data_IF_677396578653
#
_entry.id   IF_677396578653
#
_cell.length_a   1.000
_cell.length_b   1.000
_cell.length_c   1.000
_cell.angle_alpha   90.00
_cell.angle_beta   90.00
_cell.angle_gamma   90.00
#
_symmetry.space_group_name_H-M   'P 1'
#
loop_
_entity.id
_entity.type
_entity.pdbx_description
1 polymer ?
#
# COMPACT_ATOMS: atom_id res chain seq x y z
N UNK A 1 -10.90 7.72 19.79
CA UNK A 1 -10.40 6.61 18.72
C UNK A 1 -10.04 4.76 19.78
N UNK A 2 -9.88 5.15 20.86
CA UNK A 2 -9.65 3.76 21.88
C UNK A 2 -11.29 3.40 21.63
N UNK A 3 -11.88 3.57 21.86
CA UNK A 3 -13.44 3.13 22.05
C UNK A 3 -13.82 2.72 21.05
N UNK A 4 -13.82 3.46 19.30
CA UNK A 4 -13.95 3.32 18.18
C UNK A 4 -12.98 2.02 17.77
N UNK A 5 -11.71 1.83 18.07
CA UNK A 5 -10.71 0.32 17.61
C UNK A 5 -11.23 -0.96 18.29
N UNK A 6 -11.70 -0.35 19.44
CA UNK A 6 -12.02 -1.59 20.71
C UNK A 6 -13.81 -2.04 20.01
N UNK A 7 -14.70 -1.08 19.30
CA UNK A 7 -15.83 -1.74 19.18
C UNK A 7 -15.70 -2.36 17.65
N UNK A 8 -14.94 -1.52 16.70
CA UNK A 8 -14.60 -2.32 15.32
C UNK A 8 -14.09 -3.49 15.77
N UNK A 9 -12.85 -4.27 16.56
CA UNK A 9 -12.22 -4.80 16.59
C UNK A 9 -13.64 -6.14 17.19
N UNK A 10 -14.09 -5.50 18.34
CA UNK A 10 -15.16 -6.75 18.94
C UNK A 10 -16.32 -6.98 18.05
N UNK A 11 -17.09 -5.61 17.74
CA UNK A 11 -18.36 -6.20 17.32
C UNK A 11 -18.51 -6.58 15.37
N UNK A 12 -17.08 -5.92 14.97
CA UNK A 12 -16.87 -6.19 13.77
C UNK A 12 -16.21 -7.11 13.14
N UNK A 13 -14.89 -6.90 13.50
CA UNK A 13 -14.27 -7.26 12.94
C UNK A 13 -13.90 -8.91 13.08
N UNK A 14 -13.98 -8.84 14.78
CA UNK A 14 -13.78 -10.29 15.40
C UNK A 14 -14.96 -11.12 14.83
N UNK A 15 -16.47 -10.82 15.14
CA UNK A 15 -17.70 -11.37 14.70
C UNK A 15 -17.45 -12.28 12.84
N UNK A 16 -16.93 -11.09 12.33
CA UNK A 16 -17.10 -11.48 10.69
C UNK A 16 -15.56 -11.72 10.30
N UNK A 17 -14.26 -11.96 11.45
CA UNK A 17 -13.24 -12.15 10.63
C UNK A 17 -12.97 -11.84 9.48
N UNK A 18 -12.56 -10.22 10.06
CA UNK A 18 -12.38 -9.34 9.03
C UNK A 18 -11.56 -8.56 9.26
N UNK A 19 -10.23 -7.76 8.32
CA UNK A 19 -9.05 -7.64 9.07
C UNK A 19 -9.82 -5.27 9.06
N UNK A 20 -9.02 -4.84 9.77
CA UNK A 20 -9.20 -3.69 9.90
C UNK A 20 -8.66 -2.39 9.33
N UNK A 21 -8.86 -1.64 8.71
CA UNK A 21 -8.36 -0.44 7.78
C UNK A 21 -8.51 0.96 8.81
N UNK A 22 -7.45 1.72 9.05
CA UNK A 22 -7.70 3.13 9.97
C UNK A 22 -7.04 4.02 8.70
N UNK A 23 -7.60 4.88 7.94
CA UNK A 23 -7.28 6.00 7.28
C UNK A 23 -6.60 6.96 8.72
N UNK A 24 -5.54 7.50 8.48
CA UNK A 24 -4.95 8.54 9.52
C UNK A 24 -4.17 9.59 8.50
N UNK A 25 -4.92 10.76 9.73
CA UNK A 25 -4.58 11.88 8.05
C UNK A 25 -3.56 12.92 9.39
N UNK A 26 -3.62 12.67 11.09
CA UNK A 26 -2.91 13.56 11.86
C UNK A 26 -1.71 13.73 11.72
N UNK A 27 -1.15 15.04 11.52
CA UNK A 27 0.41 15.19 11.44
C UNK A 27 1.01 15.17 12.83
N UNK A 28 2.18 15.20 12.65
CA UNK A 28 3.57 14.85 13.43
C UNK A 28 2.77 14.61 15.01
N UNK A 29 3.24 15.02 16.18
CA UNK A 29 2.82 14.23 17.88
C UNK A 29 1.62 14.05 17.87
N UNK A 30 0.49 14.57 16.98
CA UNK A 30 -0.97 13.61 17.23
C UNK A 30 -0.59 12.56 16.33
N UNK A 31 -0.61 12.69 15.33
CA UNK A 31 -0.26 10.72 14.64
C UNK A 31 0.59 10.62 15.26
N UNK A 32 1.66 10.30 15.33
CA UNK A 32 2.44 9.55 16.11
C UNK A 32 1.50 9.00 17.58
N UNK A 33 1.05 9.60 18.54
CA UNK A 33 0.04 9.43 19.61
C UNK A 33 -0.99 8.67 19.31
N UNK A 34 -1.44 8.57 17.84
CA UNK A 34 -2.33 7.54 17.47
C UNK A 34 -1.68 6.65 16.58
N UNK A 35 -0.76 6.42 16.10
CA UNK A 35 -0.02 5.08 15.83
C UNK A 35 0.34 4.25 17.02
N UNK A 36 0.62 5.07 18.33
CA UNK A 36 0.98 4.10 19.39
C UNK A 36 -0.41 4.12 19.76
N UNK A 37 -1.05 4.44 19.75
CA UNK A 37 -2.40 4.07 20.66
C UNK A 37 -3.12 2.75 19.58
N UNK A 38 -3.08 2.91 18.55
CA UNK A 38 -3.46 1.51 17.46
C UNK A 38 -2.84 0.36 17.86
N UNK A 39 -0.90 0.18 17.83
CA UNK A 39 -0.38 -0.47 18.31
C UNK A 39 -0.49 -0.99 19.63
N UNK A 40 -0.98 -0.58 20.41
CA UNK A 40 -1.14 -0.99 21.67
C UNK A 40 -1.97 -1.81 21.75
N UNK A 41 -3.37 -1.23 21.36
CA UNK A 41 -5.34 -1.85 20.75
C UNK A 41 -4.84 -3.17 19.83
N UNK A 42 -4.40 -2.85 19.14
CA UNK A 42 -3.46 -4.14 18.15
C UNK A 42 -3.18 -5.29 19.07
N UNK A 43 -2.13 -5.02 19.95
CA UNK A 43 -1.46 -5.97 20.86
C UNK A 43 -2.56 -6.12 21.61
N UNK A 44 -3.50 -5.57 22.83
CA UNK A 44 -3.75 -6.27 23.35
C UNK A 44 -6.02 -6.39 23.55
N UNK A 45 -5.84 -6.58 22.04
CA UNK A 45 -6.38 -7.00 21.18
C UNK A 45 -6.51 -8.44 20.38
N UNK A 46 -5.21 -8.81 20.40
CA UNK A 46 -4.61 -9.74 19.36
C UNK A 46 -5.05 -9.87 18.50
N UNK A 47 -4.97 -8.41 17.58
CA UNK A 47 -5.21 -8.29 16.18
C UNK A 47 -3.96 -8.25 15.10
N UNK A 48 -3.02 -8.87 15.36
CA UNK A 48 -1.60 -8.69 14.78
C UNK A 48 -1.92 -9.31 13.41
N UNK A 49 -1.15 -8.58 12.26
CA UNK A 49 -1.65 -9.16 10.89
C UNK A 49 -2.69 -8.91 10.18
N UNK A 50 -3.84 -7.90 11.72
CA UNK A 50 -5.08 -7.84 11.02
C UNK A 50 -5.62 -6.70 10.79
N UNK A 51 -4.44 -5.93 10.82
CA UNK A 51 -4.30 -4.49 11.09
C UNK A 51 -3.77 -3.37 10.10
N UNK A 52 -4.24 -2.92 9.31
CA UNK A 52 -3.37 -1.32 8.42
C UNK A 52 -3.96 0.00 8.64
N UNK A 53 -2.84 0.67 8.50
CA UNK A 53 -3.23 2.51 8.35
C UNK A 53 -2.92 2.80 7.15
N UNK A 54 -4.12 3.86 6.84
CA UNK A 54 -4.15 4.31 5.51
C UNK A 54 -3.62 5.81 5.97
N UNK A 55 -2.24 6.05 5.00
CA UNK A 55 -1.67 7.59 4.86
C UNK A 55 -0.37 7.76 5.52
N UNK A 56 -0.94 7.63 7.29
CA UNK A 56 0.24 7.59 7.81
C UNK A 56 1.18 9.15 8.43
N UNK A 57 0.83 10.00 7.37
CA UNK A 57 1.90 10.78 6.87
C UNK A 57 2.77 11.36 8.18
N UNK A 58 2.15 11.03 10.11
CA UNK A 58 2.90 11.68 10.50
C UNK A 58 4.30 10.68 10.72
N UNK A 59 4.96 9.67 10.51
CA UNK A 59 5.65 8.91 10.34
C UNK A 59 7.33 9.69 9.30
N UNK A 60 6.23 10.74 8.21
CA UNK A 60 7.37 11.43 7.37
C UNK A 60 8.00 12.78 8.60
N UNK A 61 7.15 13.46 9.14
CA UNK A 61 6.37 14.41 9.96
C UNK A 61 7.49 14.14 11.53
N UNK A 62 7.74 13.17 12.03
CA UNK A 62 8.33 12.83 13.47
C UNK A 62 9.74 12.63 13.39
N UNK A 63 10.56 13.20 14.20
CA UNK A 63 12.22 13.57 14.48
C UNK A 63 12.26 11.87 14.03
N UNK A 64 13.79 11.50 13.85
CA UNK A 64 14.35 9.87 13.73
C UNK A 64 14.23 9.11 14.68
N UNK A 65 14.34 9.39 16.09
CA UNK A 65 14.40 8.40 16.90
C UNK A 65 13.12 8.19 17.24
N UNK A 66 11.78 9.30 16.99
CA UNK A 66 10.74 8.88 17.06
C UNK A 66 10.13 7.61 16.10
N UNK A 67 10.67 8.57 14.79
CA UNK A 67 10.43 7.46 13.42
C UNK A 67 10.60 5.84 13.61
N UNK A 68 11.77 5.69 14.55
CA UNK A 68 12.02 3.93 14.88
C UNK A 68 11.69 3.77 15.73
N UNK A 69 11.30 3.70 16.66
CA UNK A 69 10.06 3.95 17.82
C UNK A 69 9.12 3.42 17.26
N UNK A 70 7.99 4.20 16.25
CA UNK A 70 7.17 3.68 15.98
C UNK A 70 7.28 2.60 14.89
N UNK A 71 8.19 2.67 14.25
CA UNK A 71 8.57 1.30 13.22
C UNK A 71 8.29 0.48 13.59
N UNK A 72 9.61 0.17 14.76
CA UNK A 72 9.42 -0.39 15.77
C UNK A 72 8.53 -1.61 15.83
N UNK A 73 7.02 -0.68 16.94
CA UNK A 73 5.97 -0.62 17.02
C UNK A 73 4.90 -1.56 16.29
N UNK A 74 4.93 -0.92 15.07
CA UNK A 74 4.19 -1.20 14.08
C UNK A 74 5.08 -2.66 13.54
N UNK A 75 5.90 -2.76 13.21
CA UNK A 75 6.61 -4.43 12.81
C UNK A 75 6.26 -5.43 13.94
N UNK A 76 6.28 -4.72 15.41
CA UNK A 76 6.05 -5.69 16.02
C UNK A 76 4.66 -6.43 16.21
N UNK A 77 3.55 -5.24 15.76
CA UNK A 77 2.64 -5.88 15.91
C UNK A 77 1.94 -6.46 14.47
N UNK A 78 2.23 -6.35 13.49
CA UNK A 78 2.73 -6.24 12.27
C UNK A 78 1.47 -5.70 11.35
N UNK A 79 1.66 -4.21 11.56
CA UNK A 79 0.57 -3.41 11.14
C UNK A 79 1.20 -2.96 9.55
N UNK A 80 0.27 -2.57 9.05
CA UNK A 80 0.41 -2.66 7.33
C UNK A 80 0.46 -1.10 7.33
N UNK A 81 1.26 -0.31 6.21
CA UNK A 81 0.74 0.96 5.96
C UNK A 81 0.63 1.09 4.50
N UNK A 82 -0.45 1.47 4.70
CA UNK A 82 -0.97 1.51 2.91
C UNK A 82 -0.75 3.45 2.54
N UNK A 83 -0.05 3.44 1.40
CA UNK A 83 -0.10 5.06 0.94
C UNK A 83 -0.96 4.99 -0.45
N UNK A 84 -1.32 5.76 -1.00
CA UNK A 84 -1.66 6.18 -1.99
C UNK A 84 -0.57 7.66 -2.92
N UNK A 85 0.29 7.86 -1.86
CA UNK A 85 0.91 9.04 -2.37
C UNK A 85 0.46 10.48 -3.00
N UNK A 86 -0.53 11.07 -1.89
CA UNK A 86 -1.29 11.99 -2.65
C UNK A 86 -0.08 13.17 -2.38
N UNK A 87 -1.10 14.10 -3.22
CA UNK A 87 0.08 15.05 -4.37
C UNK A 87 0.21 16.08 -2.94
N UNK A 88 -0.45 16.57 -1.81
CA UNK A 88 -0.07 17.46 -1.16
C UNK A 88 0.78 17.41 0.42
N UNK A 89 0.45 16.51 0.83
CA UNK A 89 0.78 15.39 2.05
C UNK A 89 2.03 14.89 2.20
N UNK A 90 2.94 15.32 3.19
CA UNK A 90 4.35 14.58 4.12
C UNK A 90 3.99 13.06 3.31
N UNK A 91 4.99 12.47 2.68
CA UNK A 91 4.53 10.77 2.60
C UNK A 91 5.53 10.28 3.73
N UNK A 92 5.12 8.88 4.66
CA UNK A 92 5.60 8.40 5.22
C UNK A 92 7.34 7.95 4.53
N UNK A 93 8.42 8.01 5.14
CA UNK A 93 9.60 7.31 4.09
C UNK A 93 9.20 5.62 4.23
N UNK A 94 8.77 5.78 2.89
CA UNK A 94 8.47 4.43 2.97
C UNK A 94 9.68 3.38 2.79
N UNK A 95 11.02 3.38 2.21
CA UNK A 95 12.05 2.77 2.27
C UNK A 95 12.63 2.56 3.45
N UNK A 96 12.99 3.23 3.93
CA UNK A 96 13.10 3.28 5.46
C UNK A 96 11.89 2.46 6.78
N UNK A 97 10.62 2.70 6.41
CA UNK A 97 9.60 1.94 7.08
C UNK A 97 10.64 0.38 6.71
N UNK A 98 10.32 0.09 5.27
CA UNK A 98 10.25 -1.81 5.00
C UNK A 98 11.72 -2.16 5.36
N UNK A 99 12.93 -0.90 5.35
CA UNK A 99 14.23 -1.46 5.68
C UNK A 99 13.87 -1.65 7.41
N UNK A 100 13.01 -1.03 8.31
CA UNK A 100 12.65 -1.50 9.46
C UNK A 100 11.59 -2.73 9.87
N UNK A 101 11.44 -3.37 8.73
CA UNK A 101 10.68 -4.38 8.69
C UNK A 101 8.97 -4.39 8.76
N UNK A 102 8.97 -3.01 8.60
CA UNK A 102 7.50 -2.51 8.52
C UNK A 102 6.65 -2.69 6.89
N UNK A 103 5.40 -4.07 6.88
CA UNK A 103 4.94 -4.07 5.77
C UNK A 103 4.54 -2.46 5.24
N UNK A 104 4.70 -2.50 4.13
CA UNK A 104 4.00 -1.35 2.98
C UNK A 104 3.50 -1.61 1.68
N UNK A 105 2.23 -1.21 1.77
CA UNK A 105 1.46 -1.79 0.43
C UNK A 105 1.26 -0.17 -0.03
N UNK A 106 0.61 -0.17 -1.22
CA UNK A 106 0.33 1.07 -2.32
C UNK A 106 -1.72 0.69 -2.73
N UNK A 107 -2.11 1.72 -2.81
CA UNK A 107 -3.29 2.03 -3.21
C UNK A 107 -3.72 2.97 -3.94
N UNK A 108 -4.46 3.05 -4.66
CA UNK A 108 -5.57 4.40 -5.76
C UNK A 108 -5.61 5.24 -4.68
N UNK A 109 -6.79 4.63 -3.67
CA UNK A 109 -7.28 5.56 -2.68
C UNK A 109 -8.54 6.10 -3.60
N UNK A 110 -8.00 7.56 -4.19
CA UNK A 110 -9.52 8.04 -4.73
C UNK A 110 -8.98 8.04 -6.06
N UNK A 111 -9.91 7.92 -7.56
CA UNK A 111 -9.60 8.29 -8.46
C UNK A 111 -10.90 9.42 -9.14
N UNK A 112 -10.21 10.34 -9.68
CA UNK A 112 -11.61 11.47 -10.08
C UNK A 112 -12.62 11.72 -9.46
N UNK A 113 -12.70 12.23 -7.80
CA UNK A 113 -13.53 12.59 -7.41
C UNK A 113 -13.61 14.02 -6.63
N UNK A 114 -14.46 14.38 -5.65
CA UNK A 114 -14.39 15.78 -5.58
C UNK A 114 -13.32 16.16 -4.31
N UNK A 115 -11.72 14.81 -4.10
CA UNK A 115 -10.76 15.53 -3.47
C UNK A 115 -9.90 15.74 -4.11
N UNK A 116 -9.71 15.04 -5.46
CA UNK A 116 -8.90 14.86 -6.08
C UNK A 116 -9.31 14.78 -7.51
N UNK A 117 -8.86 15.34 -8.83
CA UNK A 117 -9.37 15.67 -10.42
C UNK A 117 -8.21 14.42 -11.24
N UNK A 118 -7.28 14.07 -9.86
CA UNK A 118 -6.20 13.05 -10.87
C UNK A 118 -6.85 11.58 -10.84
N UNK A 119 -5.95 10.30 -10.97
CA UNK A 119 -5.91 9.01 -10.60
C UNK A 119 -6.57 8.44 -12.17
N UNK A 120 -6.27 6.94 -12.32
CA UNK A 120 -6.44 6.56 -13.47
C UNK A 120 -7.30 4.58 -12.50
N UNK A 121 -6.86 4.67 -11.39
CA UNK A 121 -6.84 3.12 -10.72
C UNK A 121 -5.63 2.70 -11.87
N UNK A 122 -4.98 2.97 -12.03
CA UNK A 122 -3.59 2.53 -13.22
C UNK A 122 -2.16 2.14 -11.92
N UNK A 123 -2.11 1.06 -11.60
CA UNK A 123 -0.95 0.95 -10.83
C UNK A 123 0.54 1.03 -11.19
N UNK A 124 0.56 1.34 -12.68
CA UNK A 124 1.65 1.57 -13.29
C UNK A 124 2.02 3.64 -12.68
N UNK A 125 0.68 3.94 -12.75
CA UNK A 125 0.30 5.55 -12.97
C UNK A 125 1.07 5.60 -11.22
N UNK A 126 -0.11 4.80 -10.20
CA UNK A 126 0.00 5.10 -8.76
C UNK A 126 1.78 4.91 -8.37
N UNK A 127 2.62 3.53 -8.97
CA UNK A 127 4.35 3.57 -8.85
C UNK A 127 4.96 4.82 -8.89
N UNK A 128 4.54 5.47 -10.02
CA UNK A 128 4.93 6.70 -10.83
C UNK A 128 4.88 7.75 -10.02
N UNK A 129 3.71 7.84 -9.11
CA UNK A 129 3.28 8.95 -8.01
C UNK A 129 3.95 8.86 -7.14
N UNK A 130 4.36 7.33 -6.89
CA UNK A 130 5.20 6.86 -5.34
C UNK A 130 6.66 7.99 -5.65
N UNK A 131 7.37 6.83 -6.95
CA UNK A 131 8.63 7.24 -7.32
C UNK A 131 8.44 8.63 -7.41
N UNK A 132 8.02 9.73 -8.09
CA UNK A 132 8.28 10.63 -7.94
C UNK A 132 8.11 11.64 -6.65
N UNK A 133 6.97 11.65 -5.67
CA UNK A 133 6.78 12.10 -4.85
C UNK A 133 7.97 11.50 -3.34
N UNK A 134 8.20 10.31 -3.74
CA UNK A 134 9.75 10.27 -2.73
C UNK A 134 10.96 10.06 -3.64
N UNK A 135 11.54 10.54 -4.25
CA UNK A 135 12.42 11.50 -5.04
C UNK A 135 13.21 10.35 -5.54
N UNK A 136 12.60 9.10 -5.84
CA UNK A 136 13.47 7.52 -6.45
C UNK A 136 13.69 8.22 -7.96
N UNK A 137 14.83 8.11 -8.31
CA UNK A 137 15.92 8.71 -9.37
C UNK A 137 16.47 7.15 -9.69
N UNK A 138 16.62 5.82 -9.56
CA UNK A 138 17.22 5.05 -9.74
C UNK A 138 16.42 3.45 -10.19
N UNK A 139 16.79 2.87 -10.98
CA UNK A 139 16.03 1.59 -11.29
C UNK A 139 15.30 1.17 -10.12
N UNK A 140 16.73 0.70 -8.86
CA UNK A 140 15.78 -0.50 -7.96
C UNK A 140 14.78 0.53 -7.54
N UNK A 141 15.08 1.99 -7.09
CA UNK A 141 14.23 2.42 -6.36
C UNK A 141 12.44 2.95 -7.32
N UNK A 142 12.47 2.88 -8.52
CA UNK A 142 11.35 2.61 -9.27
C UNK A 142 10.73 1.46 -8.90
N UNK A 143 11.77 0.51 -9.25
CA UNK A 143 10.87 -1.04 -8.91
C UNK A 143 10.71 -1.08 -7.87
N UNK A 144 11.24 -0.76 -6.73
CA UNK A 144 10.56 -1.01 -5.35
C UNK A 144 9.20 -0.46 -5.32
N UNK A 145 9.05 1.16 -5.51
CA UNK A 145 7.71 1.64 -6.08
C UNK A 145 6.75 0.88 -6.83
N UNK A 146 7.03 -0.07 -7.85
CA UNK A 146 6.39 -1.14 -8.19
C UNK A 146 6.01 -1.92 -7.08
N UNK A 147 6.96 -2.37 -6.94
CA UNK A 147 6.91 -3.66 -5.79
C UNK A 147 5.52 -3.30 -4.94
N UNK A 148 5.61 -2.18 -4.34
CA UNK A 148 4.75 -1.54 -3.48
C UNK A 148 3.18 -1.68 -4.07
N UNK A 149 2.63 -1.46 -5.60
CA UNK A 149 1.75 -1.61 -5.76
C UNK A 149 1.03 -2.74 -6.17
N UNK A 150 2.09 -3.52 -6.33
CA UNK A 150 1.88 -4.93 -7.38
C UNK A 150 1.78 -6.48 -6.22
N UNK A 151 2.71 -6.61 -5.32
CA UNK A 151 3.39 -7.99 -4.87
C UNK A 151 3.04 -7.66 -3.32
N UNK A 152 2.72 -6.37 -2.87
CA UNK A 152 2.92 -6.22 -1.58
C UNK A 152 1.33 -5.98 -1.23
N UNK A 153 0.94 -5.44 -2.21
CA UNK A 153 -0.86 -5.43 -2.17
C UNK A 153 -1.73 -6.75 -2.01
N UNK A 154 -0.94 -7.78 -3.05
CA UNK A 154 -1.14 -9.57 -3.17
C UNK A 154 -1.24 -9.73 -1.74
N UNK A 155 -0.06 -9.53 -0.71
CA UNK A 155 0.35 -9.80 0.51
C UNK A 155 -1.19 -9.71 1.16
N UNK A 156 -1.36 -8.27 1.40
CA UNK A 156 -2.26 -7.48 2.01
C UNK A 156 -3.76 -7.69 2.29
N UNK A 157 -4.49 -8.55 1.13
CA UNK A 157 -4.99 -9.31 0.30
C UNK A 157 -5.29 -10.49 0.56
N UNK A 158 -4.01 -11.05 0.92
CA UNK A 158 -4.05 -12.91 1.41
C UNK A 158 -4.27 -13.73 0.10
N UNK A 159 -4.08 -12.95 -0.71
CA UNK A 159 -3.69 -13.78 -2.52
C UNK A 159 -2.26 -14.31 -2.33
N UNK A 160 -2.95 -15.49 -3.14
CA UNK A 160 -1.29 -16.15 -3.81
C UNK A 160 -0.37 -15.65 -4.15
N UNK A 161 0.45 -15.81 -4.48
CA UNK A 161 1.67 -14.90 -4.83
C UNK A 161 1.67 -15.80 -6.36
N UNK A 162 2.45 -14.83 -6.90
CA UNK A 162 2.26 -14.84 -8.07
C UNK A 162 3.49 -14.15 -8.90
N UNK A 163 4.69 -14.47 -9.02
CA UNK A 163 6.07 -14.91 -9.86
C UNK A 163 5.79 -15.06 -11.21
N UNK A 164 4.70 -15.34 -11.29
CA UNK A 164 5.10 -16.15 -12.70
C UNK A 164 5.68 -17.66 -13.58
N UNK A 165 5.91 -18.45 -12.01
CA UNK A 165 5.77 -19.74 -12.05
C UNK A 165 5.38 -20.79 -12.27
N UNK A 166 5.87 -21.78 -12.80
CA UNK A 166 4.92 -22.96 -12.59
C UNK A 166 4.18 -23.82 -11.35
N UNK A 167 2.79 -23.45 -11.46
CA UNK A 167 1.61 -23.16 -10.54
C UNK A 167 1.11 -22.04 -9.95
N UNK A 168 1.99 -20.86 -10.03
CA UNK A 168 1.18 -19.27 -9.54
C UNK A 168 -0.08 -19.64 -10.27
N UNK A 169 -1.15 -18.67 -10.05
CA UNK A 169 -2.15 -18.45 -11.05
C UNK A 169 -1.76 -17.59 -11.66
N UNK A 170 -2.37 -17.84 -13.23
CA UNK A 170 -1.90 -16.93 -14.09
C UNK A 170 -2.80 -15.95 -14.64
N UNK A 171 -2.19 -14.98 -13.87
CA UNK A 171 -2.89 -13.14 -13.15
C UNK A 171 -1.50 -12.56 -14.08
N UNK A 172 -1.34 -12.12 -14.88
CA UNK A 172 -0.30 -11.28 -15.59
C UNK A 172 -1.04 -10.12 -16.67
N UNK A 173 -0.36 -9.47 -17.16
CA UNK A 173 -0.52 -8.16 -17.99
C UNK A 173 0.90 -8.45 -19.01
N UNK A 174 0.84 -8.20 -20.64
CA UNK A 174 1.42 -8.76 -21.24
C UNK A 174 1.40 -6.47 -21.55
N UNK A 175 2.76 -5.72 -21.45
CA UNK A 175 3.22 -4.18 -22.10
C UNK A 175 4.49 -4.21 -23.53
N UNK A 176 4.56 -3.23 -23.87
CA UNK A 176 5.65 -3.05 -24.65
C UNK A 176 6.29 -2.53 -23.88
N UNK A 177 7.01 -2.74 -23.34
CA UNK A 177 8.64 -1.62 -22.42
C UNK A 177 10.28 -2.77 -22.35
N UNK A 178 11.20 -2.16 -22.27
CA UNK A 178 12.25 -2.66 -22.51
C UNK A 178 12.89 -3.22 -21.02
N UNK A 179 11.71 -2.89 -19.81
CA UNK A 179 12.52 -3.04 -19.07
C UNK A 179 10.89 -2.29 -17.74
N UNK A 180 11.04 -2.84 -16.23
CA UNK A 180 9.90 -2.45 -15.21
C UNK A 180 10.23 -1.09 -15.25
N UNK A 181 11.14 -0.26 -14.83
CA UNK A 181 11.26 1.30 -14.68
C UNK A 181 11.04 2.35 -16.11
N UNK A 182 11.06 1.63 -17.19
CA UNK A 182 10.42 1.99 -18.13
C UNK A 182 9.20 1.88 -18.62
N UNK A 183 8.51 1.09 -18.27
CA UNK A 183 7.08 0.64 -17.94
C UNK A 183 6.53 1.60 -17.12
N UNK A 184 6.99 1.90 -15.86
CA UNK A 184 6.66 2.77 -14.64
C UNK A 184 6.39 4.45 -15.42
N UNK A 185 7.79 4.78 -15.80
CA UNK A 185 7.57 5.74 -16.43
C UNK A 185 6.88 6.45 -17.60
N UNK A 186 6.57 5.61 -18.27
CA UNK A 186 5.58 5.80 -19.72
C UNK A 186 4.36 5.09 -19.99
N UNK A 187 3.81 4.43 -18.87
CA UNK A 187 2.50 3.75 -18.77
C UNK A 187 1.98 3.15 -19.54
N UNK A 188 2.84 2.31 -20.47
CA UNK A 188 2.18 1.92 -22.02
C UNK A 188 0.71 1.02 -21.89
N UNK A 189 0.78 0.94 -22.83
CA UNK A 189 -1.05 -0.18 -22.82
C UNK A 189 -0.74 -0.93 -23.08
N UNK A 190 -1.80 -1.45 -21.91
CA UNK A 190 -1.77 -3.02 -22.06
C UNK A 190 -2.48 -3.82 -23.10
N UNK A 191 -1.16 -4.50 -23.76
CA UNK A 191 -1.52 -5.15 -25.07
C UNK A 191 -2.36 -6.43 -24.59
N UNK A 192 -2.37 -6.93 -23.46
CA UNK A 192 -3.35 -8.26 -23.26
C UNK A 192 -3.42 -8.49 -21.30
N UNK A 193 -4.20 -8.72 -20.92
CA UNK A 193 -4.68 -8.93 -19.34
C UNK A 193 -5.23 -10.25 -19.52
N UNK A 194 -4.63 -11.05 -18.29
CA UNK A 194 -4.81 -12.17 -18.24
C UNK A 194 -5.34 -12.45 -16.84
N UNK A 195 -6.47 -13.13 -16.48
CA UNK A 195 -7.01 -13.42 -15.58
C UNK A 195 -7.79 -14.73 -14.94
N UNK A 196 -6.94 -15.78 -14.17
CA UNK A 196 -6.83 -17.15 -14.09
C UNK A 196 -6.47 -17.62 -15.53
N UNK A 197 -5.51 -17.26 -16.00
CA UNK A 197 -5.65 -18.04 -17.51
C UNK A 197 -6.17 -17.57 -18.88
N UNK A 198 -7.02 -16.85 -18.40
CA UNK A 198 -8.41 -16.03 -19.65
C UNK A 198 -8.18 -15.32 -20.24
N UNK A 199 -7.85 -14.77 -21.12
CA UNK A 199 -7.65 -13.39 -21.65
C UNK A 199 -9.20 -12.75 -21.40
N UNK A 200 -8.97 -11.40 -21.04
CA UNK A 200 -10.37 -10.58 -20.04
C UNK A 200 -9.90 -8.96 -20.55
N UNK A 201 -8.83 -8.50 -21.13
CA UNK A 201 -8.84 -7.20 -22.31
C UNK A 201 -7.52 -7.67 -23.35
N UNK A 202 -7.46 -7.07 -24.02
CA UNK A 202 -6.85 -6.92 -25.44
C UNK A 202 -6.53 -5.36 -25.80
N UNK A 203 -5.68 -5.00 -26.54
CA UNK A 203 -5.51 -3.53 -26.77
C UNK A 203 -6.22 -2.56 -26.03
N UNK A 204 -6.66 -2.65 -24.73
CA UNK A 204 -7.09 -1.28 -23.42
C UNK A 204 -8.76 -1.54 -24.00
N UNK A 205 -9.36 -2.75 -24.51
CA UNK A 205 -10.64 -3.03 -24.72
C UNK A 205 -10.61 -4.29 -23.80
N UNK A 206 -12.08 -4.14 -23.20
CA UNK A 206 -12.59 -5.43 -22.35
C UNK A 206 -13.50 -6.56 -22.95
N UNK A 207 -12.90 -7.50 -22.62
CA UNK A 207 -13.54 -8.25 -23.05
C UNK A 207 -14.39 -9.42 -22.83
N UNK A 208 -15.74 -8.97 -22.21
CA UNK A 208 -16.91 -9.89 -21.36
C UNK A 208 -18.05 -9.03 -21.80
#
# INVERSE_FOLDING_TARGET
KKNMLDKMARDDADKYQKKIDIHLHEPSDIGAFSIELIAERTKALGMQGKVSISHAFALGMVPEGKFKQLAKMLQEQQITIITSAPGSAVLPPLKALVDEGVSVAAGSDNIRDFWSPYGSGDMLERAMFIGYRSNYRRDEEIEFGLSLCAGAGRTLLELPTNNLTAGDPADFILIQSPNLPQAVLEHPERLMVFKSGKLIAENGQALW
#
